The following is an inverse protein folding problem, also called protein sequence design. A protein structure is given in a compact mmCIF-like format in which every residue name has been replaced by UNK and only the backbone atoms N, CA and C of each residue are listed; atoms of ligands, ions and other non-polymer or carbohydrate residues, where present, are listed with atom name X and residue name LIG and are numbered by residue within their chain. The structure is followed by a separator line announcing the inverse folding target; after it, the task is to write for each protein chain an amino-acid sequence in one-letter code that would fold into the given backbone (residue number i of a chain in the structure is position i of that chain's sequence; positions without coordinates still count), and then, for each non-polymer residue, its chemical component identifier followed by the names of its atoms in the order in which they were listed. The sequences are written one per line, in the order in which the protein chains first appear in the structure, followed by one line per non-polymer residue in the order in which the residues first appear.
data_IF_168687719060
#
_entry.id   IF_168687719060
#
_cell.length_a   1.000
_cell.length_b   1.000
_cell.length_c   1.000
_cell.angle_alpha   90.00
_cell.angle_beta   90.00
_cell.angle_gamma   90.00
#
_symmetry.space_group_name_H-M   'P 1'
#
loop_
_entity.id
_entity.type
_entity.pdbx_description
1 polymer ?
#
# COMPACT_ATOMS: atom_id res chain seq x y z
N UNK A 1 14.31 -13.49 -6.84
CA UNK A 1 14.17 -12.31 -8.01
C UNK A 1 14.31 -12.43 -9.66
N UNK A 2 12.79 -12.43 -9.79
CA UNK A 2 12.86 -12.74 -11.43
C UNK A 2 13.00 -11.73 -12.17
N UNK A 3 13.52 -10.67 -12.06
CA UNK A 3 14.46 -9.59 -12.92
C UNK A 3 16.30 -10.14 -13.25
N UNK A 4 16.81 -10.54 -14.22
CA UNK A 4 18.11 -10.96 -14.78
C UNK A 4 19.04 -10.32 -14.77
N UNK A 5 18.94 -8.99 -14.54
CA UNK A 5 19.93 -8.29 -14.02
C UNK A 5 20.22 -7.65 -12.59
N UNK A 6 18.81 -7.60 -12.14
CA UNK A 6 19.17 -7.88 -10.69
C UNK A 6 19.22 -8.67 -10.10
N UNK A 7 18.96 -9.97 -10.14
CA UNK A 7 19.76 -11.27 -9.80
C UNK A 7 20.96 -11.18 -9.81
N UNK A 8 21.90 -11.04 -11.10
CA UNK A 8 23.49 -10.44 -11.44
C UNK A 8 23.66 -9.94 -10.69
N UNK A 9 23.34 -8.86 -9.95
CA UNK A 9 23.42 -7.84 -9.41
C UNK A 9 23.53 -8.42 -7.45
N UNK A 10 22.40 -9.02 -7.14
CA UNK A 10 22.31 -9.83 -5.87
C UNK A 10 23.45 -10.92 -5.81
N UNK A 11 23.56 -11.65 -6.72
CA UNK A 11 24.78 -12.52 -7.00
C UNK A 11 26.26 -11.76 -6.97
N UNK A 12 26.72 -10.71 -7.34
CA UNK A 12 27.49 -9.17 -6.84
C UNK A 12 28.34 -9.60 -5.68
N UNK A 13 26.82 -8.75 -5.11
CA UNK A 13 26.72 -8.39 -3.82
C UNK A 13 27.21 -9.48 -2.55
N UNK A 14 26.00 -10.23 -3.18
CA UNK A 14 26.41 -11.67 -1.63
C UNK A 14 27.43 -12.43 -2.10
N UNK A 15 28.56 -12.25 -3.41
CA UNK A 15 30.05 -12.75 -3.44
C UNK A 15 30.91 -11.72 -2.80
N UNK A 16 31.11 -10.59 -2.62
CA UNK A 16 31.73 -9.69 -2.53
C UNK A 16 31.44 -9.75 -0.72
N UNK A 17 30.28 -9.66 -0.11
CA UNK A 17 29.72 -9.69 1.22
C UNK A 17 30.21 -11.12 2.27
N UNK A 18 30.35 -12.20 0.89
CA UNK A 18 30.47 -13.19 1.45
C UNK A 18 32.41 -13.65 1.99
N UNK A 19 33.35 -12.87 1.58
CA UNK A 19 34.10 -13.02 1.45
C UNK A 19 35.20 -12.90 2.72
N UNK A 20 34.60 -12.76 3.96
CA UNK A 20 34.61 -12.02 5.11
C UNK A 20 34.22 -13.25 6.36
N UNK A 21 33.40 -14.18 5.98
CA UNK A 21 32.58 -15.21 6.62
C UNK A 21 33.03 -16.54 6.36
N UNK A 22 33.90 -17.42 7.56
CA UNK A 22 34.59 -18.78 7.07
C UNK A 22 33.36 -19.76 6.02
N UNK A 23 32.27 -19.23 6.42
CA UNK A 23 30.96 -20.50 6.02
C UNK A 23 29.92 -19.82 5.36
N UNK A 24 30.14 -18.88 4.75
CA UNK A 24 29.17 -17.96 4.45
C UNK A 24 28.89 -18.64 2.43
N UNK A 25 29.45 -19.65 2.45
CA UNK A 25 28.75 -20.32 0.96
C UNK A 25 27.49 -21.01 1.09
N UNK A 26 26.98 -21.43 2.40
CA UNK A 26 25.85 -22.25 2.45
C UNK A 26 24.87 -20.99 3.37
N UNK A 27 24.86 -19.95 3.83
CA UNK A 27 24.31 -19.02 4.20
C UNK A 27 22.92 -18.06 3.78
N UNK A 28 23.21 -17.85 2.02
CA UNK A 28 22.75 -17.39 1.09
C UNK A 28 22.46 -18.19 -0.24
N UNK A 29 21.39 -18.39 -0.48
CA UNK A 29 20.90 -19.60 -1.15
C UNK A 29 20.22 -17.94 -2.95
N UNK A 30 20.68 -18.05 -4.12
CA UNK A 30 19.99 -17.41 -4.54
C UNK A 30 18.80 -18.41 -5.48
N UNK A 31 17.67 -18.46 -5.34
CA UNK A 31 16.90 -19.33 -6.20
C UNK A 31 16.71 -18.83 -7.57
N UNK A 32 16.70 -19.66 -8.80
CA UNK A 32 16.46 -19.75 -10.01
C UNK A 32 15.21 -18.00 -10.39
N UNK A 33 15.08 -17.78 -11.40
CA UNK A 33 14.27 -16.72 -11.84
C UNK A 33 13.03 -16.93 -12.04
N UNK A 34 11.98 -16.84 -10.88
CA UNK A 34 10.57 -17.07 -10.60
C UNK A 34 9.48 -16.04 -10.02
N UNK A 35 8.56 -16.13 -9.97
CA UNK A 35 7.54 -15.70 -9.11
C UNK A 35 7.74 -16.29 -7.96
N UNK A 36 7.89 -15.73 -6.52
CA UNK A 36 7.65 -16.29 -5.55
C UNK A 36 6.35 -17.17 -5.16
N UNK A 37 5.30 -16.62 -5.52
CA UNK A 37 3.93 -16.92 -5.68
C UNK A 37 3.96 -18.65 -6.36
N UNK A 38 4.95 -19.26 -7.13
CA UNK A 38 5.57 -20.22 -7.79
C UNK A 38 6.49 -21.25 -7.12
N UNK A 39 7.04 -20.48 -6.00
CA UNK A 39 7.78 -21.71 -5.15
C UNK A 39 7.05 -22.70 -4.51
N UNK A 40 7.60 -23.58 -4.68
CA UNK A 40 6.80 -24.81 -3.93
C UNK A 40 8.51 -26.03 -2.97
N UNK A 41 7.85 -26.52 -2.07
CA UNK A 41 8.95 -26.86 -0.85
C UNK A 41 8.51 -28.59 -1.58
N UNK A 42 10.17 -29.00 -1.93
CA UNK A 42 10.29 -30.50 -2.77
C UNK A 42 10.73 -30.00 -4.17
N UNK A 43 10.59 -28.64 -4.41
CA UNK A 43 11.00 -28.76 -5.54
C UNK A 43 11.66 -27.87 -5.57
N UNK A 44 11.86 -26.76 -5.52
CA UNK A 44 12.76 -25.43 -5.36
C UNK A 44 13.15 -25.22 -4.33
N UNK A 45 12.67 -25.25 -2.96
CA UNK A 45 13.32 -24.93 -1.62
C UNK A 45 13.06 -26.77 -1.17
N UNK A 46 13.93 -26.89 -0.08
CA UNK A 46 14.01 -28.43 0.23
C UNK A 46 12.93 -28.62 1.59
N UNK A 47 13.01 -27.28 2.57
CA UNK A 47 12.09 -27.29 3.67
C UNK A 47 11.37 -26.01 3.94
N UNK A 48 10.04 -26.03 4.18
CA UNK A 48 9.59 -24.66 4.92
C UNK A 48 10.56 -24.12 6.32
N UNK A 49 10.34 -22.86 6.01
CA UNK A 49 11.05 -21.64 6.42
C UNK A 49 10.11 -21.15 8.27
N UNK A 50 11.56 -20.84 9.04
CA UNK A 50 11.07 -20.31 10.01
C UNK A 50 10.40 -18.77 9.72
N UNK A 51 10.99 -18.33 9.54
CA UNK A 51 10.82 -16.27 8.47
C UNK A 51 10.75 -16.45 7.40
N UNK A 52 9.62 -15.37 7.10
CA UNK A 52 9.19 -15.59 5.84
C UNK A 52 9.46 -13.54 5.66
N UNK A 53 10.22 -13.19 4.85
CA UNK A 53 10.38 -11.64 4.88
C UNK A 53 9.68 -11.32 3.46
N UNK A 54 8.77 -10.13 2.93
CA UNK A 54 8.60 -9.70 1.59
C UNK A 54 8.90 -8.24 2.14
N UNK A 55 9.29 -7.54 0.99
CA UNK A 55 8.82 -5.99 0.83
C UNK A 55 8.28 -6.11 -0.86
N UNK A 56 6.96 -6.18 -0.97
CA UNK A 56 6.33 -5.92 -2.73
C UNK A 56 5.27 -5.59 -2.07
N UNK A 57 5.46 -3.71 -2.12
CA UNK A 57 4.40 -3.15 -1.73
C UNK A 57 5.10 -1.88 -2.86
N UNK A 58 4.13 -1.11 -3.48
CA UNK A 58 3.69 0.51 -4.13
C UNK A 58 3.16 1.25 -3.11
N UNK A 59 2.99 2.66 -3.66
CA UNK A 59 2.74 3.60 -3.54
C UNK A 59 1.37 3.23 -2.46
N UNK A 60 0.39 2.54 -2.86
CA UNK A 60 -1.43 1.65 -2.27
C UNK A 60 -0.76 0.76 -1.43
N UNK A 61 0.34 0.48 -1.08
CA UNK A 61 0.77 -0.86 -0.14
C UNK A 61 -0.03 -2.12 -1.27
N UNK A 62 -0.56 -2.23 -2.32
CA UNK A 62 -1.29 -3.46 -3.05
C UNK A 62 -0.67 -3.84 -4.33
N UNK A 63 -0.19 -2.64 -5.00
CA UNK A 63 -0.02 -2.62 -6.55
C UNK A 63 0.77 -3.73 -6.90
N UNK A 64 1.77 -3.90 -6.35
CA UNK A 64 3.21 -5.03 -6.37
C UNK A 64 2.44 -6.48 -5.98
N UNK A 65 1.59 -6.68 -5.58
CA UNK A 65 0.95 -8.12 -5.24
C UNK A 65 1.09 -8.56 -3.39
N UNK A 66 1.21 -7.99 -2.64
CA UNK A 66 1.73 -8.39 -1.73
C UNK A 66 0.59 -9.36 -0.56
N UNK A 67 -0.51 -9.31 -1.26
CA UNK A 67 -1.87 -10.24 -0.78
C UNK A 67 -1.66 -11.59 -1.20
N UNK A 68 -1.58 -12.19 -2.40
CA UNK A 68 -1.09 -13.41 -3.33
C UNK A 68 0.45 -13.88 -2.76
N UNK A 69 1.24 -12.98 -3.03
CA UNK A 69 2.40 -13.08 -2.21
C UNK A 69 2.61 -13.70 -1.00
N UNK A 70 1.84 -13.07 -0.49
CA UNK A 70 2.19 -12.91 1.63
C UNK A 70 0.83 -14.33 1.75
N UNK A 71 -0.12 -14.48 0.80
CA UNK A 71 -0.99 -15.75 1.54
C UNK A 71 -0.33 -16.71 0.73
N UNK A 72 0.25 -17.01 -0.34
CA UNK A 72 1.24 -18.10 -0.33
C UNK A 72 2.30 -18.42 0.42
N UNK A 73 3.04 -17.22 0.49
CA UNK A 73 4.26 -17.86 1.42
C UNK A 73 3.41 -18.43 2.90
N UNK A 74 2.49 -17.69 3.85
CA UNK A 74 1.92 -17.94 4.84
C UNK A 74 1.52 -19.98 4.67
N UNK A 75 0.58 -20.11 3.63
CA UNK A 75 0.33 -21.54 3.14
C UNK A 75 1.26 -22.00 2.99
N UNK A 76 1.97 -22.22 1.94
CA UNK A 76 3.19 -23.03 1.20
C UNK A 76 4.55 -23.51 1.88
N UNK A 77 5.17 -21.73 2.29
CA UNK A 77 6.48 -21.57 2.26
C UNK A 77 6.62 -21.35 3.82
N UNK A 78 6.13 -20.92 4.82
CA UNK A 78 6.08 -21.23 6.38
C UNK A 78 6.05 -22.16 6.86
N UNK A 79 6.58 -22.12 8.19
CA UNK A 79 6.80 -23.72 8.92
C UNK A 79 6.03 -23.37 9.87
N UNK A 80 4.95 -23.81 10.75
CA UNK A 80 3.94 -24.12 11.64
C UNK A 80 5.01 -23.45 12.91
N UNK A 81 4.00 -22.50 13.57
CA UNK A 81 4.85 -21.37 14.27
C UNK A 81 5.72 -20.37 13.85
N UNK A 82 6.17 -20.47 12.17
CA UNK A 82 7.05 -19.68 11.46
C UNK A 82 6.08 -18.24 11.67
N UNK A 83 7.45 -17.46 11.41
CA UNK A 83 6.34 -16.12 11.43
C UNK A 83 7.47 -15.35 9.63
N UNK A 84 5.94 -14.56 9.79
CA UNK A 84 5.73 -13.78 8.45
C UNK A 84 6.05 -11.99 8.46
N UNK A 85 6.69 -11.84 7.77
CA UNK A 85 6.89 -10.49 7.66
C UNK A 85 6.44 -9.49 6.34
N UNK A 86 5.92 -8.69 6.66
CA UNK A 86 5.31 -8.39 7.47
C UNK A 86 3.75 -9.09 7.51
N UNK A 87 3.37 -9.12 8.72
CA UNK A 87 2.09 -9.48 9.30
C UNK A 87 0.98 -9.14 9.09
N UNK A 88 0.57 -7.60 8.78
CA UNK A 88 -0.21 -7.06 8.71
C UNK A 88 -0.11 -5.59 7.94
N UNK A 89 -1.50 -5.71 6.66
CA UNK A 89 -0.82 -4.23 6.15
C UNK A 89 -2.12 -3.37 6.01
N UNK A 90 -2.03 -2.17 6.71
CA UNK A 90 -2.88 -0.77 6.97
C UNK A 90 -2.69 -0.01 5.85
N UNK A 91 -3.96 0.56 5.32
CA UNK A 91 -4.22 1.42 4.20
C UNK A 91 -4.54 2.52 5.32
N UNK A 92 -4.05 3.69 5.06
CA UNK A 92 -4.34 4.78 5.89
C UNK A 92 -5.00 6.13 4.73
N UNK A 93 -5.81 6.80 5.61
CA UNK A 93 -6.34 8.00 4.60
C UNK A 93 -6.64 8.86 5.66
N UNK A 94 -6.35 10.75 5.11
CA UNK A 94 -6.50 11.61 5.72
C UNK A 94 -7.12 12.72 5.15
N UNK A 95 -8.34 13.05 4.82
CA UNK A 95 -8.69 14.62 4.21
C UNK A 95 -7.55 16.07 4.18
N UNK A 96 -7.38 16.12 2.62
CA UNK A 96 -6.36 17.05 2.79
C UNK A 96 -6.32 18.22 1.97
N UNK A 97 -6.52 19.33 2.49
CA UNK A 97 -6.12 20.64 1.96
C UNK A 97 -4.42 21.17 1.54
N UNK A 98 -4.11 20.95 0.16
CA UNK A 98 -3.10 21.56 -0.63
C UNK A 98 -3.14 23.23 -1.54
N UNK A 99 -2.33 23.85 -0.67
CA UNK A 99 -2.06 25.47 -1.43
C UNK A 99 -1.36 25.16 -2.71
N UNK A 100 -1.61 24.16 -3.36
CA UNK A 100 -1.05 24.41 -4.69
C UNK A 100 -1.79 25.33 -5.91
N UNK A 101 -2.98 24.83 -5.87
CA UNK A 101 -4.10 25.87 -6.59
C UNK A 101 -4.09 27.66 -6.16
N UNK A 102 -3.66 28.20 -5.21
CA UNK A 102 -3.23 29.76 -5.02
C UNK A 102 -2.34 30.31 -5.63
N UNK A 103 -1.33 29.28 -5.93
CA UNK A 103 0.20 29.98 -5.91
C UNK A 103 -0.39 29.61 -7.82
N UNK A 104 -0.90 28.91 -8.73
CA UNK A 104 -1.10 28.07 -10.16
C UNK A 104 -2.02 29.23 -10.64
N UNK A 105 -3.23 29.53 -9.77
CA UNK A 105 -4.31 30.61 -10.54
C UNK A 105 -3.60 32.11 -10.20
N UNK A 106 -2.67 32.50 -9.28
CA UNK A 106 -1.90 33.85 -9.62
C UNK A 106 -0.96 33.97 -10.73
N UNK A 107 -0.69 33.09 -11.43
CA UNK A 107 0.55 33.29 -12.74
C UNK A 107 -0.57 33.26 -14.18
N UNK A 108 -1.60 32.21 -13.85
CA UNK A 108 -2.61 31.92 -14.91
C UNK A 108 -3.14 33.10 -15.74
N UNK A 109 -2.26 33.30 -17.21
CA UNK A 109 -2.85 34.47 -18.20
C UNK A 109 -3.96 33.55 -19.42
N UNK A 110 -3.45 32.10 -19.24
CA UNK A 110 -4.20 31.30 -19.59
C UNK A 110 -5.07 29.95 -18.88
N UNK A 111 -6.27 29.66 -19.81
CA UNK A 111 -7.54 29.09 -18.77
C UNK A 111 -7.03 27.62 -19.51
N UNK A 112 -7.09 26.65 -18.25
CA UNK A 112 -6.49 25.33 -18.70
C UNK A 112 -7.61 24.04 -17.73
N UNK A 113 -9.38 24.91 -17.89
CA UNK A 113 -9.69 24.21 -17.07
C UNK A 113 -10.37 23.19 -17.57
N UNK A 114 -10.16 22.83 -19.68
CA UNK A 114 -9.90 21.67 -20.08
C UNK A 114 -9.34 20.50 -19.91
N UNK A 115 -8.55 20.59 -19.41
CA UNK A 115 -7.52 20.06 -19.51
C UNK A 115 -7.41 19.01 -17.97
N UNK A 116 -8.31 19.59 -17.03
CA UNK A 116 -9.13 18.83 -16.01
C UNK A 116 -9.62 17.70 -16.12
N UNK A 117 -9.89 17.32 -16.95
CA UNK A 117 -10.58 16.01 -17.85
C UNK A 117 -9.43 14.59 -18.27
N UNK A 118 -8.55 15.34 -18.24
CA UNK A 118 -7.14 14.06 -18.54
C UNK A 118 -6.20 14.46 -17.27
N UNK A 119 -6.23 14.94 -16.66
CA UNK A 119 -5.65 14.78 -15.09
C UNK A 119 -6.33 13.75 -14.42
N UNK A 120 -4.88 12.47 -13.84
CA UNK A 120 -5.39 11.74 -13.17
C UNK A 120 -5.92 11.81 -11.92
N UNK A 121 -6.72 10.86 -11.53
CA UNK A 121 -7.74 11.39 -9.95
C UNK A 121 -6.66 10.67 -8.85
N UNK A 122 -5.80 10.01 -9.27
CA UNK A 122 -4.77 9.72 -8.55
C UNK A 122 -3.11 10.36 -8.91
N UNK A 123 -2.62 11.06 -7.84
CA UNK A 123 -1.29 11.50 -8.11
C UNK A 123 0.07 10.91 -6.75
N UNK A 124 0.70 10.31 -7.29
CA UNK A 124 1.58 9.72 -6.44
C UNK A 124 2.79 11.18 -6.15
N UNK A 125 3.04 11.47 -4.71
CA UNK A 125 4.23 13.33 -4.33
C UNK A 125 4.06 12.87 -3.13
N UNK A 126 5.62 13.40 -2.43
CA UNK A 126 5.90 13.64 -1.42
C UNK A 126 5.01 14.75 -0.53
N UNK A 127 4.01 13.93 0.14
CA UNK A 127 2.73 15.10 0.56
C UNK A 127 4.02 16.57 1.74
N UNK A 128 4.78 15.72 2.42
CA UNK A 128 5.48 16.31 3.13
C UNK A 128 6.48 17.96 2.67
N UNK A 129 6.23 17.58 1.22
CA UNK A 129 7.47 19.01 0.52
C UNK A 129 6.48 19.49 -0.11
N UNK A 130 5.38 20.18 0.19
CA UNK A 130 4.22 20.74 -0.39
C UNK A 130 3.69 21.73 0.89
N UNK A 131 3.06 23.02 0.99
CA UNK A 131 2.52 23.59 2.00
C UNK A 131 1.03 23.18 2.12
N UNK A 132 1.04 22.10 2.86
CA UNK A 132 -0.49 21.60 3.00
C UNK A 132 -0.78 21.48 4.36
N UNK A 133 -2.20 21.07 4.67
CA UNK A 133 -3.26 20.85 6.14
C UNK A 133 -4.05 19.71 5.82
N UNK A 134 -4.05 18.76 7.23
CA UNK A 134 -5.02 17.75 7.51
C UNK A 134 -5.86 18.45 8.02
N UNK A 135 -7.26 17.77 7.12
CA UNK A 135 -8.20 18.79 8.08
C UNK A 135 -8.83 18.02 9.18
N UNK A 136 -8.77 16.49 9.49
CA UNK A 136 -9.13 15.86 9.96
C UNK A 136 -7.54 15.50 11.27
N UNK A 137 -7.69 15.43 12.08
CA UNK A 137 -6.79 15.15 13.92
C UNK A 137 -5.84 13.71 12.90
N UNK A 138 -6.41 12.82 12.80
CA UNK A 138 -6.01 11.90 12.88
C UNK A 138 -6.47 10.92 11.69
N UNK A 139 -5.89 10.28 10.92
CA UNK A 139 -6.22 9.32 9.51
C UNK A 139 -7.02 8.40 10.02
N UNK A 140 -8.25 7.71 8.87
CA UNK A 140 -8.67 6.89 8.93
C UNK A 140 -7.92 5.59 8.39
N UNK A 141 -8.33 4.28 9.38
CA UNK A 141 -7.67 2.98 8.56
C UNK A 141 -8.93 3.27 7.48
N UNK A 142 -8.67 2.74 6.24
CA UNK A 142 -9.43 2.67 5.11
C UNK A 142 -9.34 1.14 4.44
N UNK A 143 -7.81 0.78 4.97
CA UNK A 143 -8.45 -0.90 4.78
C UNK A 143 -7.26 -1.81 6.07
N UNK A 144 -7.51 -2.63 6.20
CA UNK A 144 -7.17 -3.29 7.42
C UNK A 144 -6.69 -5.04 6.85
N UNK A 145 -6.27 -5.48 6.27
CA UNK A 145 -5.55 -6.86 5.98
C UNK A 145 -4.55 -7.52 6.95
N UNK A 146 -4.88 -8.39 7.36
CA UNK A 146 -4.53 -10.04 7.78
C UNK A 146 -3.42 -10.39 6.71
N UNK A 147 -2.54 -10.53 6.82
CA UNK A 147 -1.31 -10.83 5.67
C UNK A 147 -0.93 -12.55 6.06
N UNK A 148 -1.33 -12.88 7.46
CA UNK A 148 -1.46 -14.53 8.38
C UNK A 148 -2.24 -14.82 7.68
N UNK A 149 -3.44 -14.33 7.53
CA UNK A 149 -4.54 -15.45 7.64
C UNK A 149 -5.53 -14.26 6.22
N UNK A 150 -4.71 -14.18 5.36
CA UNK A 150 -6.30 -13.87 3.95
C UNK A 150 -6.61 -14.48 3.75
N UNK A 151 -8.19 -14.45 3.58
CA UNK A 151 -9.05 -15.62 3.45
C UNK A 151 -9.01 -15.74 1.57
N UNK A 152 -9.37 -16.62 1.68
CA UNK A 152 -9.28 -17.61 -0.34
C UNK A 152 -10.43 -16.31 -0.60
N UNK A 153 -9.92 -16.14 -2.14
CA UNK A 153 -11.14 -15.51 -2.31
C UNK A 153 -12.84 -15.65 -2.03
N UNK A 154 -13.56 -14.22 -1.62
CA UNK A 154 -15.02 -14.92 -1.25
C UNK A 154 -15.97 -15.87 -2.31
N UNK A 155 -15.98 -16.95 -2.00
CA UNK A 155 -16.92 -17.71 -2.30
C UNK A 155 -18.08 -17.02 -2.64
N UNK A 156 -18.54 -16.22 -3.86
CA UNK A 156 -20.11 -15.90 -3.87
C UNK A 156 -20.44 -14.64 -2.87
N UNK A 157 -19.62 -13.59 -1.85
CA UNK A 157 -20.55 -13.12 -1.18
C UNK A 157 -20.19 -11.37 -1.90
N UNK A 158 -21.04 -10.93 -1.97
CA UNK A 158 -20.76 -9.46 -2.15
C UNK A 158 -20.25 -8.55 -0.80
N UNK A 159 -19.56 -7.83 -0.67
CA UNK A 159 -19.20 -7.63 0.37
C UNK A 159 -20.61 -6.61 0.82
N UNK A 160 -20.90 -6.78 2.13
CA UNK A 160 -22.16 -6.16 3.20
C UNK A 160 -21.69 -5.11 3.46
N UNK A 161 -21.66 -4.29 3.21
CA UNK A 161 -21.34 -2.47 4.01
C UNK A 161 -22.78 -2.17 4.66
N UNK A 162 -23.16 -2.16 5.48
CA UNK A 162 -24.11 -2.00 7.03
C UNK A 162 -25.62 -1.78 5.92
N UNK A 163 -25.47 -3.19 5.28
CA UNK A 163 -27.09 -3.86 4.79
C UNK A 163 -27.00 -3.31 3.39
N UNK A 164 -26.24 -2.62 2.73
CA UNK A 164 -26.12 -2.69 1.63
C UNK A 164 -25.53 -3.36 0.58
N UNK A 165 -25.87 -3.71 -0.26
CA UNK A 165 -25.25 -4.86 -1.52
C UNK A 165 -24.74 -3.41 -2.48
N UNK A 166 -23.48 -3.28 -2.07
CA UNK A 166 -22.30 -2.38 -3.18
C UNK A 166 -21.73 -3.88 -4.09
N UNK A 167 -22.38 -3.70 -5.16
CA UNK A 167 -21.78 -4.43 -6.33
C UNK A 167 -20.39 -3.32 -6.82
N UNK A 168 -19.46 -3.27 -6.05
CA UNK A 168 -18.19 -2.99 -7.02
C UNK A 168 -17.50 -3.26 -7.55
N UNK A 169 -17.14 -3.04 -8.77
CA UNK A 169 -16.59 -3.93 -10.22
C UNK A 169 -15.10 -2.99 -9.90
N UNK A 170 -14.30 -3.54 -9.91
CA UNK A 170 -12.62 -3.18 -10.14
C UNK A 170 -11.88 -3.88 -10.81
N UNK A 171 -12.09 -2.90 -12.09
CA UNK A 171 -10.85 -4.02 -13.63
C UNK A 171 -12.03 -4.84 -13.95
N UNK A 172 -13.62 -4.97 -13.81
CA UNK A 172 -14.39 -5.82 -13.83
C UNK A 172 -14.37 -6.83 -13.08
N UNK A 173 -13.44 -7.08 -12.36
CA UNK A 173 -14.08 -7.80 -11.12
C UNK A 173 -14.65 -7.44 -9.89
N UNK A 174 -15.27 -8.36 -9.25
CA UNK A 174 -15.97 -7.84 -7.91
C UNK A 174 -14.64 -7.35 -7.02
N UNK A 175 -14.98 -6.63 -6.35
CA UNK A 175 -13.81 -5.90 -4.87
C UNK A 175 -14.06 -7.29 -3.96
N UNK A 176 -13.03 -8.02 -3.59
CA UNK A 176 -12.48 -9.03 -2.44
C UNK A 176 -13.05 -8.15 -0.83
N UNK A 177 -12.69 -6.92 -0.85
CA UNK A 177 -12.97 -6.00 0.28
C UNK A 177 -13.37 -4.72 0.26
N UNK A 178 -14.37 -4.34 0.69
CA UNK A 178 -14.90 -2.82 0.80
C UNK A 178 -15.03 -2.02 2.53
N UNK A 179 -14.80 -1.41 3.06
CA UNK A 179 -15.02 -0.69 4.10
C UNK A 179 -15.32 0.92 3.64
N UNK A 180 -16.38 1.09 4.65
CA UNK A 180 -16.88 2.86 5.00
C UNK A 180 -15.71 2.88 6.52
N UNK A 181 -15.07 4.43 5.81
CA UNK A 181 -14.63 5.51 7.05
C UNK A 181 -14.97 6.40 7.18
N UNK A 182 -15.43 6.88 8.98
CA UNK A 182 -15.54 7.78 8.87
C UNK A 182 -14.88 8.83 9.38
N UNK A 183 -14.51 10.59 9.19
CA UNK A 183 -13.91 11.15 9.87
C UNK A 183 -14.41 12.37 9.94
N UNK A 184 -14.04 13.22 11.21
CA UNK A 184 -14.77 14.74 11.47
C UNK A 184 -13.44 15.91 10.94
N UNK A 185 -13.74 16.47 10.70
CA UNK A 185 -12.83 17.49 10.21
C UNK A 185 -12.60 18.72 11.30
N UNK A 186 -11.60 18.30 12.13
CA UNK A 186 -11.31 19.13 13.09
C UNK A 186 -11.02 20.85 12.80
N UNK A 187 -11.07 21.15 11.76
CA UNK A 187 -10.39 22.40 11.44
C UNK A 187 -11.57 22.69 9.70
N UNK A 188 -11.79 23.70 9.44
CA UNK A 188 -12.18 24.32 8.47
C UNK A 188 -10.85 24.06 7.12
N UNK A 189 -10.92 24.13 6.44
CA UNK A 189 -10.70 24.32 4.75
C UNK A 189 -11.06 24.06 3.91
N UNK A 190 -9.92 23.96 2.77
CA UNK A 190 -10.63 23.64 1.05
C UNK A 190 -10.31 21.85 1.02
N UNK A 191 -10.90 21.23 0.81
CA UNK A 191 -11.32 19.66 0.96
C UNK A 191 -10.41 19.53 -0.89
N UNK A 192 -9.12 19.85 -1.35
CA UNK A 192 -8.45 19.24 -2.41
C UNK A 192 -8.44 17.80 -2.91
N UNK A 193 -8.62 16.59 -1.77
CA UNK A 193 -8.39 15.40 -2.16
C UNK A 193 -8.38 14.66 -0.61
N UNK A 194 -7.80 13.12 -0.69
CA UNK A 194 -7.23 12.48 0.25
C UNK A 194 -6.18 12.01 0.02
N UNK A 195 -5.01 12.40 1.16
CA UNK A 195 -3.52 11.55 1.67
C UNK A 195 -3.94 10.46 1.59
N UNK A 196 -2.93 9.28 0.73
CA UNK A 196 -3.16 7.84 1.16
C UNK A 196 -2.00 7.37 1.46
N UNK A 197 -1.42 6.71 2.56
CA UNK A 197 -0.36 5.79 2.87
C UNK A 197 -0.46 4.48 3.13
N UNK A 198 0.33 3.87 3.86
CA UNK A 198 0.11 2.41 4.35
C UNK A 198 1.04 2.10 5.43
N UNK A 199 0.79 1.64 6.55
CA UNK A 199 2.00 1.03 7.48
C UNK A 199 1.64 -0.38 7.60
N UNK A 200 2.43 -0.95 7.98
CA UNK A 200 2.69 -2.27 7.85
C UNK A 200 3.79 -2.60 9.46
N UNK A 201 2.95 -3.97 9.80
CA UNK A 201 3.43 -4.78 11.26
C UNK A 201 4.75 -5.43 10.91
N UNK A 202 5.76 -4.94 11.05
CA UNK A 202 6.97 -5.93 11.63
C UNK A 202 7.01 -6.75 12.47
N UNK A 203 6.37 -7.28 13.62
CA UNK A 203 6.30 -8.09 14.97
C UNK A 203 7.13 -7.05 15.79
N UNK A 204 6.81 -7.59 16.67
CA UNK A 204 7.66 -6.76 18.13
C UNK A 204 7.38 -5.49 18.51
N UNK A 205 6.45 -5.26 17.88
CA UNK A 205 6.10 -4.14 18.13
C UNK A 205 6.35 -2.54 17.01
N UNK A 206 7.63 -3.20 15.87
CA UNK A 206 7.88 -2.36 15.07
C UNK A 206 6.99 -2.37 14.02
N UNK A 207 6.90 -0.52 13.39
CA UNK A 207 6.13 -0.41 12.26
C UNK A 207 6.85 0.22 11.07
N UNK A 208 7.12 -0.54 9.59
CA UNK A 208 6.95 0.40 8.67
C UNK A 208 6.13 1.29 7.94
N UNK A 209 6.12 2.35 7.49
CA UNK A 209 5.11 3.11 7.14
C UNK A 209 5.63 3.82 6.17
N UNK A 210 4.90 4.13 5.18
CA UNK A 210 4.83 5.36 4.14
C UNK A 210 4.03 6.77 4.26
N UNK A 211 3.68 7.13 5.83
CA UNK A 211 3.55 8.57 6.38
C UNK A 211 4.16 9.51 6.12
N UNK A 212 3.34 10.63 5.53
CA UNK A 212 4.30 11.79 4.97
C UNK A 212 4.98 12.65 6.29
N UNK A 213 4.46 12.10 8.04
CA UNK A 213 4.76 12.77 8.70
C UNK A 213 5.77 11.67 9.65
N UNK A 214 6.68 10.56 9.43
CA UNK A 214 7.37 9.76 9.40
C UNK A 214 8.73 10.23 8.91
N UNK A 215 9.69 9.88 9.43
CA UNK A 215 11.21 9.85 9.62
C UNK A 215 11.35 9.41 8.08
N UNK A 216 11.00 8.02 7.83
CA UNK A 216 11.15 7.11 6.65
C UNK A 216 10.36 7.94 5.52
N UNK A 217 11.28 8.59 4.11
CA UNK A 217 11.64 8.80 3.20
C UNK A 217 11.64 7.98 2.15
N UNK A 218 11.68 6.78 2.03
CA UNK A 218 11.74 6.09 0.56
C UNK A 218 10.51 5.94 -0.46
N UNK A 219 9.48 6.02 0.27
CA UNK A 219 8.01 5.91 -0.44
C UNK A 219 7.11 7.39 -0.57
N UNK A 220 6.63 7.48 -1.66
CA UNK A 220 5.54 8.58 -1.96
C UNK A 220 4.59 8.33 -1.34
N UNK A 221 3.29 9.13 -0.93
CA UNK A 221 2.28 9.09 -0.72
C UNK A 221 1.51 9.14 -2.22
N UNK A 222 0.28 8.14 -1.76
CA UNK A 222 -0.77 8.78 -3.02
C UNK A 222 -1.95 9.77 -2.64
N UNK A 223 -2.37 10.70 -3.24
CA UNK A 223 -3.48 11.75 -3.37
C UNK A 223 -4.64 11.49 -4.51
N UNK A 224 -5.51 11.07 -3.77
CA UNK A 224 -6.44 11.14 -4.99
C UNK A 224 -7.19 12.12 -4.13
N UNK A 225 -7.61 12.85 -5.72
CA UNK A 225 -8.60 14.27 -5.90
C UNK A 225 -9.50 13.87 -5.31
N UNK A 226 -10.56 14.64 -5.07
CA UNK A 226 -11.94 15.28 -5.16
C UNK A 226 -12.49 15.30 -6.70
N UNK A 227 -13.80 15.21 -7.24
CA UNK A 227 -13.67 15.93 -8.58
C UNK A 227 -14.05 17.04 -8.68
N UNK A 228 -14.34 17.91 -7.51
CA UNK A 228 -14.27 19.65 -7.02
C UNK A 228 -14.15 19.93 -5.97
N UNK A 229 -12.99 20.39 -5.65
CA UNK A 229 -12.45 20.96 -4.37
C UNK A 229 -13.44 22.10 -3.61
N UNK A 230 -14.13 21.60 -2.45
CA UNK A 230 -15.31 21.89 -1.26
C UNK A 230 -14.68 22.46 -0.69
N UNK A 231 -15.42 23.24 0.20
CA UNK A 231 -15.15 24.21 1.34
C UNK A 231 -15.75 22.82 2.65
N UNK A 232 -14.94 22.62 3.42
CA UNK A 232 -15.23 21.47 4.86
C UNK A 232 -15.42 22.82 5.67
N UNK A 233 -16.74 22.46 7.00
CA UNK A 233 -16.62 23.57 8.15
C UNK A 233 -16.09 21.92 9.36
N UNK A 234 -15.40 23.06 9.99
CA UNK A 234 -15.01 22.24 11.46
C UNK A 234 -16.02 21.44 11.78
N UNK A 235 -16.39 20.43 12.28
CA UNK A 235 -17.17 19.22 12.55
C UNK A 235 -17.92 18.19 11.88
N UNK A 236 -17.39 18.79 10.65
CA UNK A 236 -18.19 18.35 9.29
C UNK A 236 -17.88 16.74 9.32
N UNK A 237 -18.74 15.70 9.25
CA UNK A 237 -18.29 14.30 8.66
C UNK A 237 -18.18 13.84 7.45
N UNK A 238 -16.98 13.47 7.04
CA UNK A 238 -16.51 12.78 5.97
C UNK A 238 -16.38 11.20 5.59
N UNK A 239 -16.97 10.60 4.63
CA UNK A 239 -17.04 9.33 4.33
C UNK A 239 -16.17 9.40 3.66
N UNK A 240 -15.36 8.05 3.71
CA UNK A 240 -14.62 7.16 2.45
C UNK A 240 -14.66 6.04 2.26
N UNK A 241 -15.22 5.77 1.37
CA UNK A 241 -15.15 4.27 1.25
C UNK A 241 -14.04 3.51 0.06
N UNK A 242 -13.20 2.98 0.67
CA UNK A 242 -12.23 1.79 0.22
C UNK A 242 -12.51 0.41 0.06
N UNK A 243 -12.01 0.32 -1.22
CA UNK A 243 -12.07 -0.94 -1.71
C UNK A 243 -11.05 -1.78 -2.29
N UNK A 244 -10.98 -3.43 -2.43
CA UNK A 244 -9.42 -3.66 -3.17
C UNK A 244 -9.84 -5.05 -3.82
N UNK A 245 -9.16 -5.13 -4.99
CA UNK A 245 -8.71 -6.74 -5.52
C UNK A 245 -8.30 -7.58 -5.41
N UNK A 246 -7.12 -7.23 -4.42
CA UNK A 246 -5.77 -7.89 -3.92
C UNK A 246 -4.67 -6.99 -4.92
N UNK A 247 -4.92 -6.31 -5.93
CA UNK A 247 -3.74 -5.48 -7.06
C UNK A 247 -4.06 -4.36 -6.51
N UNK A 248 -4.97 -3.79 -6.22
CA UNK A 248 -5.10 -2.67 -6.78
C UNK A 248 -6.38 -1.77 -5.37
#
# INVERSE_FOLDING_TARGET
EAVPIMRSMCRQVVAVNAQGIADARGLVRLLPPMMSTRLQVGEDIEHKFDIVVAEVMDLWGLGEGVVPTMRHAAKKLLAEGGVLLPSKLTVMTQPLELFLWKEAEKEKKVNLSALSNFTSKFSPMRINQFKHRFLAEEPAKALEIDLMNVPKQPQDGEPNLEGVKLCIRMGGKPALGAKISHMKAERSGMLCGYGIWWSVDLGFGEVCTSDPRSAQRSWKQLVRWVDEPRFVVEGEELQVLACHNENQ
#
